data_IF_927399901372
#
_entry.id   IF_927399901372
#
_cell.length_a   1.000
_cell.length_b   1.000
_cell.length_c   1.000
_cell.angle_alpha   90.00
_cell.angle_beta   90.00
_cell.angle_gamma   90.00
#
_symmetry.space_group_name_H-M   'P 1'
#
loop_
_entity.id
_entity.type
_entity.pdbx_description
1 polymer ?
#
# COMPACT_ATOMS: atom_id res chain seq x y z
N UNK A 1 -20.98 49.08 -56.27
CA UNK A 1 -20.54 47.52 -56.30
C UNK A 1 -19.14 46.77 -55.46
N UNK A 2 -18.41 47.28 -55.86
CA UNK A 2 -17.17 47.24 -55.45
C UNK A 2 -16.70 47.45 -53.81
N UNK A 3 -17.63 48.17 -52.86
CA UNK A 3 -17.50 48.36 -51.89
C UNK A 3 -18.01 47.03 -50.90
N UNK A 4 -19.27 46.71 -51.82
CA UNK A 4 -19.88 45.45 -50.89
C UNK A 4 -19.43 44.50 -51.25
N UNK A 5 -18.52 44.10 -52.55
CA UNK A 5 -17.44 42.57 -52.27
C UNK A 5 -16.60 42.52 -51.73
N UNK A 6 -15.81 43.73 -51.20
CA UNK A 6 -14.95 44.07 -50.29
C UNK A 6 -15.30 43.39 -48.65
N UNK A 7 -16.49 43.71 -48.27
CA UNK A 7 -17.27 43.32 -46.99
C UNK A 7 -17.99 41.79 -46.91
N UNK A 8 -18.07 41.08 -48.23
CA UNK A 8 -18.80 40.06 -48.07
C UNK A 8 -17.13 38.73 -47.93
N UNK A 9 -15.78 39.59 -48.65
CA UNK A 9 -14.81 39.14 -48.55
C UNK A 9 -13.72 38.96 -47.58
N UNK A 10 -14.27 39.90 -46.00
CA UNK A 10 -13.68 39.99 -45.26
C UNK A 10 -14.27 39.04 -44.01
N UNK A 11 -15.78 39.13 -44.25
CA UNK A 11 -16.79 38.24 -43.29
C UNK A 11 -16.47 36.81 -44.16
N UNK A 12 -15.99 36.28 -45.00
CA UNK A 12 -15.43 34.93 -44.79
C UNK A 12 -14.01 34.44 -44.39
N UNK A 13 -13.07 35.04 -44.19
CA UNK A 13 -11.88 35.40 -43.60
C UNK A 13 -11.89 35.36 -41.89
N UNK A 14 -13.40 34.96 -41.72
CA UNK A 14 -13.74 34.72 -40.16
C UNK A 14 -13.52 33.44 -40.14
N UNK A 15 -12.61 32.30 -40.34
CA UNK A 15 -12.36 31.34 -40.16
C UNK A 15 -12.29 30.39 -38.90
N UNK A 16 -13.08 30.70 -38.00
CA UNK A 16 -12.57 29.97 -36.68
C UNK A 16 -11.74 28.70 -36.68
N UNK A 17 -10.75 28.55 -36.10
CA UNK A 17 -10.25 27.02 -35.85
C UNK A 17 -10.77 26.23 -35.67
N UNK A 18 -11.01 25.04 -36.31
CA UNK A 18 -12.21 24.17 -35.41
C UNK A 18 -10.85 23.29 -35.20
N UNK A 19 -10.85 22.80 -33.53
CA UNK A 19 -9.72 21.98 -33.15
C UNK A 19 -10.45 20.71 -33.06
N UNK A 20 -9.81 19.44 -33.65
CA UNK A 20 -10.24 18.38 -33.70
C UNK A 20 -9.88 17.33 -33.19
N UNK A 21 -9.60 17.30 -31.91
CA UNK A 21 -9.47 16.70 -30.84
C UNK A 21 -10.03 14.89 -30.99
N UNK A 22 -9.39 13.72 -31.19
CA UNK A 22 -10.61 12.76 -31.63
C UNK A 22 -9.68 11.86 -30.46
N UNK A 23 -11.02 11.77 -29.38
CA UNK A 23 -11.07 10.49 -28.98
C UNK A 23 -11.44 9.17 -29.56
N UNK A 24 -10.65 8.17 -29.10
CA UNK A 24 -10.80 6.70 -29.67
C UNK A 24 -12.16 5.73 -28.69
N UNK A 25 -12.91 5.54 -29.23
CA UNK A 25 -14.11 4.95 -28.69
C UNK A 25 -15.05 6.01 -27.58
N UNK A 26 -16.23 5.43 -26.99
CA UNK A 26 -16.80 5.84 -26.18
C UNK A 26 -18.30 6.49 -26.86
N UNK A 27 -19.02 7.09 -25.85
CA UNK A 27 -20.64 7.90 -26.65
C UNK A 27 -20.81 9.36 -26.22
N UNK A 28 -19.81 9.63 -25.11
CA UNK A 28 -19.76 11.02 -24.76
C UNK A 28 -18.81 11.50 -24.52
N UNK A 29 -18.18 12.58 -24.50
CA UNK A 29 -16.88 13.02 -23.97
C UNK A 29 -16.16 14.16 -24.40
N UNK A 30 -16.01 15.69 -24.06
CA UNK A 30 -14.95 16.26 -24.10
C UNK A 30 -13.37 15.66 -23.51
N UNK A 31 -12.55 14.97 -25.42
CA UNK A 31 -11.21 14.40 -24.88
C UNK A 31 -10.41 15.07 -23.77
N UNK A 32 -10.05 14.41 -23.08
CA UNK A 32 -9.06 14.84 -21.82
C UNK A 32 -8.21 15.99 -22.62
N UNK A 33 -7.82 17.03 -21.90
CA UNK A 33 -7.07 18.17 -22.65
C UNK A 33 -5.80 18.28 -22.01
N UNK A 34 -5.19 17.22 -21.52
CA UNK A 34 -4.03 16.76 -21.20
C UNK A 34 -3.85 15.21 -22.19
N UNK A 35 -4.15 14.39 -22.39
CA UNK A 35 -3.92 13.74 -23.11
C UNK A 35 -3.61 13.93 -25.18
N UNK A 36 -2.98 13.52 -25.36
CA UNK A 36 -2.72 13.36 -26.65
C UNK A 36 -3.36 12.35 -27.52
N UNK A 37 -3.41 10.85 -26.72
CA UNK A 37 -3.98 9.64 -26.71
C UNK A 37 -5.48 9.61 -25.86
N UNK A 38 -6.70 9.54 -26.23
CA UNK A 38 -7.95 9.53 -25.09
C UNK A 38 -8.52 7.83 -25.64
N UNK A 39 -8.57 7.10 -25.20
CA UNK A 39 -9.50 5.54 -25.50
C UNK A 39 -10.07 5.68 -24.37
N UNK A 40 -11.47 5.57 -24.71
CA UNK A 40 -12.38 4.66 -24.06
C UNK A 40 -13.06 3.54 -24.31
N UNK A 41 -13.07 2.35 -23.69
CA UNK A 41 -14.16 1.61 -23.99
C UNK A 41 -15.02 0.31 -22.46
N UNK A 42 -15.74 -0.05 -22.59
CA UNK A 42 -16.08 -0.61 -21.10
C UNK A 42 -15.92 -2.04 -21.17
N UNK A 43 -15.54 -2.81 -22.18
CA UNK A 43 -15.42 -4.12 -22.70
C UNK A 43 -14.13 -4.37 -23.52
N UNK A 44 -13.21 -3.29 -23.94
CA UNK A 44 -12.05 -3.73 -24.08
C UNK A 44 -10.61 -3.10 -23.94
N UNK A 45 -9.78 -3.15 -23.49
CA UNK A 45 -8.26 -2.69 -23.48
C UNK A 45 -6.98 -2.57 -24.62
N UNK A 46 -6.13 -1.95 -24.33
CA UNK A 46 -5.23 -1.26 -25.11
C UNK A 46 -3.92 -2.38 -25.18
N UNK A 47 -4.23 -3.05 -26.33
CA UNK A 47 -3.09 -3.89 -26.87
C UNK A 47 -1.83 -3.62 -27.06
N UNK A 48 -0.75 -2.58 -26.15
CA UNK A 48 0.58 -2.68 -26.46
C UNK A 48 1.53 -3.26 -26.83
N UNK A 49 2.74 -2.72 -27.77
CA UNK A 49 3.64 -3.38 -28.59
C UNK A 49 4.03 -4.30 -27.63
N UNK A 50 4.43 -5.25 -28.24
CA UNK A 50 5.11 -6.81 -27.74
C UNK A 50 6.44 -6.86 -28.43
N UNK A 51 7.31 -6.34 -27.02
CA UNK A 51 9.27 -6.46 -27.59
C UNK A 51 9.81 -7.34 -26.82
N UNK A 52 10.26 -7.89 -27.59
CA UNK A 52 11.73 -8.98 -26.58
C UNK A 52 13.12 -8.37 -26.31
N UNK A 53 12.67 -8.08 -24.86
CA UNK A 53 13.94 -7.29 -24.19
C UNK A 53 14.80 -8.09 -24.10
N UNK A 54 15.88 -7.68 -23.64
CA UNK A 54 17.30 -8.64 -23.70
C UNK A 54 17.37 -8.64 -22.13
N UNK A 55 17.67 -7.29 -21.92
CA UNK A 55 17.76 -6.89 -20.45
C UNK A 55 17.54 -5.35 -19.79
N UNK A 56 16.71 -5.51 -18.68
CA UNK A 56 16.52 -4.36 -18.30
C UNK A 56 17.36 -2.73 -18.72
N UNK A 57 18.97 -3.26 -18.54
CA UNK A 57 19.87 -2.06 -18.75
C UNK A 57 19.93 -1.89 -19.99
N UNK A 58 19.52 -2.45 -20.99
CA UNK A 58 19.54 -2.63 -22.08
C UNK A 58 18.38 -2.05 -23.28
N UNK A 59 18.81 -0.97 -24.04
CA UNK A 59 17.67 -0.35 -24.88
C UNK A 59 16.90 -1.60 -25.86
N UNK A 60 17.52 -2.14 -26.17
CA UNK A 60 17.48 -3.63 -27.34
C UNK A 60 15.91 -4.49 -27.09
N UNK A 61 15.21 -4.13 -28.14
CA UNK A 61 15.86 -4.51 -29.36
C UNK A 61 15.25 -2.80 -29.75
N UNK A 62 14.91 -1.90 -29.13
CA UNK A 62 14.54 -0.37 -29.54
C UNK A 62 16.44 0.25 -29.52
N UNK A 63 16.39 1.37 -29.86
CA UNK A 63 17.59 2.29 -30.65
C UNK A 63 18.39 3.33 -29.40
N UNK A 64 17.19 3.26 -28.36
CA UNK A 64 17.54 3.99 -27.43
C UNK A 64 16.37 4.15 -25.69
N UNK A 65 17.22 3.98 -24.95
CA UNK A 65 16.06 4.37 -23.51
C UNK A 65 15.22 5.86 -24.04
N UNK A 66 14.26 5.66 -23.99
CA UNK A 66 13.43 6.55 -23.99
C UNK A 66 12.45 6.86 -22.80
N UNK A 67 12.39 7.75 -21.96
CA UNK A 67 11.47 8.23 -20.09
C UNK A 67 10.30 8.06 -21.17
N UNK A 68 9.28 7.39 -19.84
CA UNK A 68 7.91 7.39 -20.07
C UNK A 68 7.62 5.97 -21.06
N UNK A 69 8.20 5.71 -22.09
CA UNK A 69 8.29 4.40 -22.76
C UNK A 69 7.54 3.13 -22.21
N UNK A 70 6.35 2.45 -22.63
CA UNK A 70 5.95 1.69 -21.96
C UNK A 70 5.74 0.49 -23.56
N UNK A 71 6.01 -0.61 -22.88
CA UNK A 71 6.38 -2.12 -23.77
C UNK A 71 5.46 -2.93 -23.01
N UNK A 72 5.06 -4.43 -23.39
CA UNK A 72 4.64 -5.34 -23.16
C UNK A 72 6.08 -6.47 -23.40
N UNK A 73 6.94 -6.76 -22.38
CA UNK A 73 7.45 -7.84 -22.61
C UNK A 73 7.50 -9.38 -22.91
N UNK A 74 8.17 -9.90 -23.95
CA UNK A 74 7.59 -11.39 -24.15
C UNK A 74 8.55 -12.22 -24.10
N UNK A 75 9.77 -11.65 -23.42
CA UNK A 75 11.34 -13.01 -22.89
C UNK A 75 11.48 -13.30 -21.78
N UNK A 76 11.97 -14.47 -21.19
CA UNK A 76 12.52 -14.72 -20.09
C UNK A 76 13.93 -14.64 -20.43
N UNK A 77 14.63 -13.71 -20.43
CA UNK A 77 16.39 -13.12 -21.15
C UNK A 77 16.58 -12.55 -19.49
N UNK A 78 18.02 -12.71 -19.46
CA UNK A 78 18.75 -12.44 -17.98
C UNK A 78 17.87 -12.00 -16.58
N UNK A 79 17.80 -10.15 -16.60
CA UNK A 79 16.60 -9.89 -15.47
C UNK A 79 15.39 -9.50 -16.16
N UNK A 80 14.85 -9.66 -17.46
CA UNK A 80 13.65 -9.79 -18.14
C UNK A 80 12.68 -10.68 -17.78
N UNK A 81 11.18 -10.64 -17.70
CA UNK A 81 10.37 -11.56 -17.86
C UNK A 81 9.65 -10.98 -18.03
N UNK A 82 8.51 -11.80 -18.86
CA UNK A 82 7.33 -11.74 -19.60
C UNK A 82 6.45 -10.18 -18.71
N UNK A 83 6.22 -9.16 -19.50
CA UNK A 83 5.08 -8.73 -18.50
C UNK A 83 5.33 -7.05 -19.01
N UNK A 84 4.66 -5.81 -17.92
CA UNK A 84 4.37 -4.55 -18.54
C UNK A 84 5.85 -3.70 -18.07
N UNK A 85 6.56 -2.96 -18.61
CA UNK A 85 7.42 -2.58 -18.37
C UNK A 85 7.82 -0.91 -18.72
N UNK A 86 8.04 -0.06 -18.44
CA UNK A 86 7.88 1.46 -18.53
C UNK A 86 9.80 1.43 -18.48
N UNK A 87 10.34 2.29 -19.51
CA UNK A 87 11.76 3.03 -19.69
C UNK A 87 11.52 3.94 -18.53
N UNK A 88 12.63 4.88 -17.91
CA UNK A 88 12.69 6.15 -16.85
C UNK A 88 14.37 6.30 -17.55
N UNK A 89 14.46 6.19 -19.19
CA UNK A 89 15.33 7.29 -19.58
C UNK A 89 16.79 6.46 -19.42
N UNK A 90 16.74 5.89 -18.59
CA UNK A 90 18.14 5.16 -18.80
C UNK A 90 18.07 3.31 -18.39
N UNK A 91 17.01 2.52 -18.17
CA UNK A 91 16.56 1.37 -18.10
C UNK A 91 15.35 1.08 -18.17
N UNK A 92 14.72 0.17 -18.08
CA UNK A 92 13.86 -0.40 -18.41
C UNK A 92 13.37 -1.28 -17.18
N UNK A 93 12.04 -0.59 -16.46
CA UNK A 93 11.31 -1.07 -14.88
C UNK A 93 10.24 -1.63 -15.66
N UNK A 94 10.37 -2.97 -14.47
CA UNK A 94 9.17 -3.97 -14.51
C UNK A 94 7.81 -3.31 -13.55
N UNK A 95 6.89 -2.55 -14.58
CA UNK A 95 5.33 -1.95 -13.14
C UNK A 95 4.72 -3.45 -12.76
N UNK A 96 4.71 -4.12 -13.05
CA UNK A 96 4.46 -5.41 -11.77
C UNK A 96 5.23 -6.38 -11.19
N UNK A 97 6.10 -6.82 -10.86
CA UNK A 97 6.89 -7.63 -10.54
C UNK A 97 6.73 -8.95 -9.32
N UNK A 98 5.74 -9.38 -10.37
CA UNK A 98 5.92 -10.94 -9.21
C UNK A 98 7.02 -11.42 -9.28
N UNK A 99 7.46 -11.24 -7.90
CA UNK A 99 8.51 -11.45 -7.04
C UNK A 99 9.60 -10.23 -6.21
N UNK A 100 9.90 -10.56 -5.03
CA UNK A 100 10.57 -9.89 -4.54
C UNK A 100 10.32 -8.07 -3.68
N UNK A 101 9.08 -7.75 -4.74
CA UNK A 101 8.50 -6.37 -4.00
C UNK A 101 7.80 -6.69 -3.04
N UNK A 102 7.19 -8.11 -2.58
CA UNK A 102 6.28 -8.50 -1.25
C UNK A 102 8.02 -9.16 -0.16
N UNK A 103 8.27 -8.09 0.81
CA UNK A 103 8.84 -8.06 2.09
C UNK A 103 7.88 -9.23 2.67
N UNK A 104 8.34 -9.77 3.74
CA UNK A 104 7.33 -10.44 4.77
C UNK A 104 6.05 -9.23 5.19
N UNK A 105 5.17 -9.31 4.55
CA UNK A 105 4.05 -8.57 4.75
C UNK A 105 3.62 -8.60 6.54
N UNK A 106 4.95 -8.96 7.48
CA UNK A 106 5.10 -9.48 8.87
C UNK A 106 6.15 -8.43 9.46
N UNK A 107 5.67 -7.62 10.73
CA UNK A 107 6.03 -7.14 11.73
C UNK A 107 5.82 -8.09 13.72
N UNK A 108 6.89 -8.01 14.13
CA UNK A 108 6.82 -8.19 15.52
C UNK A 108 6.06 -7.07 15.77
N UNK A 109 5.03 -7.59 17.19
CA UNK A 109 4.24 -6.84 17.98
C UNK A 109 5.37 -5.96 18.75
N UNK A 110 5.65 -4.79 18.71
CA UNK A 110 6.05 -4.37 20.24
C UNK A 110 6.33 -5.07 21.82
N UNK A 111 6.88 -5.06 22.41
CA UNK A 111 6.74 -5.65 23.37
C UNK A 111 6.06 -4.99 24.72
N UNK A 112 5.04 -5.65 25.46
CA UNK A 112 4.11 -5.44 26.32
C UNK A 112 4.41 -6.88 27.07
N UNK A 113 3.67 -6.28 28.15
CA UNK A 113 3.59 -6.97 29.37
C UNK A 113 2.28 -7.58 29.99
N UNK A 114 2.52 -8.93 30.08
CA UNK A 114 1.27 -9.85 30.47
C UNK A 114 1.26 -9.69 32.29
N UNK A 115 0.44 -9.40 32.82
CA UNK A 115 0.41 -9.54 34.17
C UNK A 115 -0.33 -11.17 34.67
N UNK A 116 0.74 -11.78 35.03
CA UNK A 116 0.26 -13.02 35.59
C UNK A 116 0.50 -13.40 37.52
N UNK A 117 -0.22 -12.22 37.88
CA UNK A 117 0.12 -11.86 39.48
C UNK A 117 -1.48 -12.54 40.09
N UNK A 118 -2.14 -12.72 39.14
CA UNK A 118 -3.37 -13.05 39.43
C UNK A 118 -3.96 -14.14 39.09
N UNK A 119 -4.04 -15.90 39.36
CA UNK A 119 -4.98 -16.76 38.69
C UNK A 119 -6.32 -16.73 37.68
N UNK A 120 -6.33 -17.14 36.92
CA UNK A 120 -7.26 -16.61 36.51
C UNK A 120 -7.76 -16.95 34.98
N UNK A 121 -8.94 -16.93 34.44
CA UNK A 121 -9.53 -17.42 32.80
C UNK A 121 -10.30 -16.16 32.27
N UNK A 122 -10.22 -15.99 30.70
CA UNK A 122 -10.40 -15.24 30.35
C UNK A 122 -10.21 -13.59 30.16
N UNK A 123 -9.17 -13.97 30.91
CA UNK A 123 -8.29 -12.26 30.76
C UNK A 123 -8.16 -12.26 28.89
N UNK A 124 -8.35 -10.73 28.84
CA UNK A 124 -8.35 -10.37 27.46
C UNK A 124 -7.06 -9.06 27.29
N UNK A 125 -6.23 -8.84 26.14
CA UNK A 125 -5.32 -7.55 25.82
C UNK A 125 -5.57 -7.81 24.45
N UNK A 126 -6.15 -6.87 24.03
CA UNK A 126 -6.17 -5.65 22.48
C UNK A 126 -5.16 -5.49 21.91
N UNK A 127 -4.27 -6.69 21.21
CA UNK A 127 -2.92 -6.51 20.77
C UNK A 127 -3.07 -5.21 19.82
N UNK A 128 -3.84 -4.79 18.92
CA UNK A 128 -4.21 -4.16 18.23
C UNK A 128 -4.04 -2.23 18.93
N UNK A 129 -5.29 -2.21 19.51
CA UNK A 129 -5.01 -1.37 20.24
C UNK A 129 -3.93 -0.68 21.19
N UNK A 130 -3.02 -1.76 21.59
CA UNK A 130 -1.89 -1.56 22.23
C UNK A 130 -0.48 -1.29 21.01
N UNK A 131 -0.27 -1.69 19.91
CA UNK A 131 -0.28 -1.27 19.01
C UNK A 131 -0.12 -0.12 18.45
N UNK A 132 -1.47 0.11 18.38
CA UNK A 132 -1.34 1.32 17.72
C UNK A 132 -1.31 2.79 18.66
N UNK A 133 -1.43 2.66 20.12
CA UNK A 133 -1.06 3.41 21.03
C UNK A 133 0.37 3.54 21.02
N UNK A 134 0.99 2.74 21.03
CA UNK A 134 3.01 2.37 20.76
C UNK A 134 3.46 3.42 19.88
N UNK A 135 2.58 3.18 18.93
CA UNK A 135 2.58 4.03 17.47
C UNK A 135 2.27 5.34 17.39
N UNK A 136 1.08 5.80 17.57
CA UNK A 136 0.62 7.01 18.21
C UNK A 136 1.27 8.19 19.20
N UNK A 137 1.72 7.79 20.04
CA UNK A 137 2.02 8.28 21.05
C UNK A 137 1.15 8.54 22.19
N UNK A 138 0.10 7.27 22.82
CA UNK A 138 -0.64 7.47 23.41
C UNK A 138 -0.34 6.68 24.76
N UNK A 139 -1.04 6.50 25.60
CA UNK A 139 -1.09 5.83 26.77
C UNK A 139 -2.00 4.69 26.02
N UNK A 140 -1.75 3.23 26.36
CA UNK A 140 -2.92 1.82 26.19
C UNK A 140 -3.72 2.09 27.95
N UNK A 141 -4.90 1.79 27.56
CA UNK A 141 -5.36 1.27 29.11
C UNK A 141 -5.64 0.20 29.18
N UNK A 142 -5.43 -0.91 29.66
CA UNK A 142 -5.62 -1.93 29.71
C UNK A 142 -6.69 -2.41 30.81
N UNK A 143 -7.26 -3.03 30.17
CA UNK A 143 -8.98 -3.36 30.23
C UNK A 143 -9.29 -5.09 30.74
N UNK A 144 -9.53 -5.69 31.49
CA UNK A 144 -9.47 -7.03 31.72
C UNK A 144 -10.72 -7.77 30.87
N UNK A 145 -11.82 -6.97 30.64
CA UNK A 145 -12.60 -7.23 29.98
C UNK A 145 -12.98 -7.08 28.54
N UNK A 146 -12.69 -6.00 28.20
CA UNK A 146 -12.55 -5.44 26.99
C UNK A 146 -10.74 -5.33 25.97
N UNK A 147 -9.93 -5.91 26.89
CA UNK A 147 -8.99 -6.19 26.81
C UNK A 147 -7.86 -4.48 26.52
N UNK A 148 -8.25 -3.76 26.73
CA UNK A 148 -7.98 -2.13 26.89
C UNK A 148 -8.16 -1.54 25.42
N UNK A 149 -7.82 -0.05 25.47
CA UNK A 149 -8.03 0.86 24.64
C UNK A 149 -6.88 2.06 24.52
N UNK A 150 -7.23 2.68 23.93
CA UNK A 150 -5.99 3.85 23.39
C UNK A 150 -6.53 5.21 24.53
N UNK A 151 -5.98 5.13 25.03
CA UNK A 151 -6.13 6.97 26.18
C UNK A 151 -5.72 7.81 25.27
N UNK A 152 -6.16 8.97 25.99
CA UNK A 152 -5.44 10.13 25.11
C UNK A 152 -4.51 10.91 25.84
N UNK A 153 -3.95 10.64 26.99
CA UNK A 153 -2.77 11.15 27.25
C UNK A 153 -1.46 10.50 26.61
N UNK A 154 -0.58 11.30 26.64
CA UNK A 154 1.05 10.87 25.82
C UNK A 154 1.63 9.92 26.66
N UNK A 155 2.11 9.12 25.91
CA UNK A 155 2.89 7.80 26.30
C UNK A 155 4.45 8.82 26.76
N UNK A 156 4.76 9.12 28.05
CA UNK A 156 5.86 9.48 28.91
C UNK A 156 7.34 8.96 28.35
N UNK A 157 7.37 7.61 28.14
CA UNK A 157 8.25 6.91 27.46
C UNK A 157 8.99 6.68 25.57
N UNK A 158 8.27 7.19 25.10
CA UNK A 158 7.98 7.76 23.79
C UNK A 158 9.01 8.68 23.42
N UNK A 159 10.33 8.06 22.77
CA UNK A 159 11.06 9.04 22.83
C UNK A 159 11.43 9.04 21.11
N UNK A 160 11.81 10.30 20.67
CA UNK A 160 11.99 10.44 19.18
C UNK A 160 13.41 11.68 18.77
N UNK A 161 13.60 11.36 17.39
CA UNK A 161 14.81 12.53 17.06
C UNK A 161 14.43 13.62 16.58
N UNK A 162 15.49 14.48 16.63
CA UNK A 162 14.35 16.03 16.82
C UNK A 162 13.77 15.94 15.25
N UNK A 163 12.65 16.76 15.23
CA UNK A 163 12.05 17.05 13.73
C UNK A 163 11.25 15.69 13.34
N UNK A 164 11.50 14.49 14.18
CA UNK A 164 10.51 13.36 13.95
C UNK A 164 9.07 13.99 14.04
N UNK A 165 7.58 13.16 13.91
CA UNK A 165 6.59 13.81 14.26
C UNK A 165 6.34 12.71 15.20
N UNK A 166 5.21 12.84 15.66
CA UNK A 166 4.66 12.31 17.07
C UNK A 166 3.92 10.89 16.75
N UNK A 167 4.67 10.41 15.94
CA UNK A 167 3.00 9.42 15.00
C UNK A 167 4.45 8.45 13.96
N UNK A 168 4.15 7.32 14.17
CA UNK A 168 5.03 5.98 13.77
C UNK A 168 4.41 5.95 12.43
N UNK A 169 4.72 6.12 10.95
CA UNK A 169 3.57 5.25 9.81
C UNK A 169 3.16 3.53 10.25
N UNK A 170 1.80 3.48 10.42
CA UNK A 170 1.08 2.73 10.93
C UNK A 170 -0.18 1.95 10.52
N UNK A 171 -0.95 0.80 10.47
CA UNK A 171 -1.81 0.49 9.87
C UNK A 171 -2.97 0.85 11.01
N UNK A 172 -3.92 0.98 9.95
CA UNK A 172 -4.99 2.31 10.99
C UNK A 172 -6.27 1.32 11.07
N UNK A 173 -6.65 0.18 10.27
CA UNK A 173 -7.66 -0.85 10.65
C UNK A 173 -7.15 -1.73 11.34
N UNK A 174 -7.68 -2.73 12.39
CA UNK A 174 -7.73 -4.16 12.77
C UNK A 174 -7.53 -5.06 12.08
N UNK A 175 -8.92 -5.12 10.93
CA UNK A 175 -9.09 -5.81 10.11
C UNK A 175 -7.93 -6.17 9.27
N UNK A 176 -7.62 -5.25 8.75
CA UNK A 176 -6.24 -5.21 7.67
C UNK A 176 -5.18 -6.49 8.17
N UNK A 177 -5.07 -6.81 9.53
CA UNK A 177 -4.31 -7.92 9.80
C UNK A 177 -4.26 -9.09 10.12
N UNK A 178 -3.74 -10.23 10.23
CA UNK A 178 -3.80 -11.10 10.81
C UNK A 178 -2.47 -11.22 12.48
N UNK A 179 -3.43 -12.15 13.21
CA UNK A 179 -2.59 -11.91 14.67
C UNK A 179 -1.89 -13.36 14.49
N UNK A 180 -0.85 -13.35 15.24
CA UNK A 180 -0.53 -14.92 15.51
C UNK A 180 0.50 -14.70 17.04
N UNK A 181 0.10 -15.65 17.92
CA UNK A 181 1.37 -15.99 18.91
C UNK A 181 1.47 -17.22 18.08
N UNK A 182 3.35 -16.69 18.05
CA UNK A 182 4.31 -17.82 17.52
C UNK A 182 4.96 -18.35 18.72
N UNK A 183 5.10 -18.15 19.67
CA UNK A 183 5.60 -18.88 21.41
C UNK A 183 4.72 -18.24 22.69
N UNK A 184 4.82 -19.24 23.55
CA UNK A 184 4.04 -18.47 24.93
C UNK A 184 4.80 -19.41 25.78
N UNK A 185 5.32 -18.93 26.97
CA UNK A 185 5.17 -19.68 28.37
C UNK A 185 3.79 -20.93 28.63
N UNK A 186 3.37 -22.12 28.47
CA UNK A 186 2.32 -22.49 28.81
C UNK A 186 2.25 -22.80 30.07
N UNK A 187 3.35 -22.49 31.26
CA UNK A 187 3.13 -22.67 32.60
C UNK A 187 2.44 -21.90 33.02
N UNK A 188 2.67 -20.43 32.55
CA UNK A 188 2.04 -19.19 33.01
C UNK A 188 0.61 -18.64 32.41
N UNK A 189 0.56 -18.99 31.24
CA UNK A 189 -0.90 -18.68 29.97
C UNK A 189 -1.50 -20.08 29.62
N UNK A 190 -2.51 -20.25 29.36
CA UNK A 190 -3.28 -21.13 28.77
C UNK A 190 -4.81 -20.63 27.78
N UNK A 191 -5.13 -21.67 27.14
CA UNK A 191 -6.57 -21.62 25.77
C UNK A 191 -6.34 -20.24 25.78
N UNK A 192 -5.43 -20.07 24.74
CA UNK A 192 -4.90 -18.68 24.04
C UNK A 192 -5.96 -18.73 22.99
N UNK A 193 -6.58 -17.62 22.60
CA UNK A 193 -7.39 -17.18 21.41
C UNK A 193 -7.35 -15.73 21.31
N UNK A 194 -7.39 -15.44 19.88
CA UNK A 194 -7.24 -14.12 18.64
C UNK A 194 -8.11 -13.93 17.97
N UNK A 195 -9.54 -12.65 18.34
CA UNK A 195 -10.53 -12.57 17.50
C UNK A 195 -9.73 -11.54 16.25
N UNK A 196 -10.80 -11.09 15.14
CA UNK A 196 -10.26 -10.67 14.06
C UNK A 196 -10.18 -8.84 14.23
N UNK A 197 -10.41 -8.59 15.31
CA UNK A 197 -9.86 -7.07 16.05
C UNK A 197 -8.74 -7.23 16.84
N UNK A 198 -7.89 -8.50 16.61
CA UNK A 198 -6.46 -8.11 17.21
C UNK A 198 -7.18 -8.47 19.35
N UNK A 199 -8.06 -8.38 19.67
CA UNK A 199 -8.20 -9.22 21.16
C UNK A 199 -7.82 -10.47 21.22
N UNK A 200 -6.84 -10.50 22.03
CA UNK A 200 -6.40 -11.70 22.62
C UNK A 200 -7.09 -12.35 23.95
N UNK A 201 -8.04 -13.21 23.86
CA UNK A 201 -8.36 -13.76 25.48
C UNK A 201 -7.33 -15.27 26.05
N UNK A 202 -7.15 -15.17 27.31
CA UNK A 202 -5.93 -16.16 27.42
C UNK A 202 -6.58 -16.45 29.12
N UNK A 203 -6.02 -17.74 29.69
CA UNK A 203 -5.84 -18.09 31.21
C UNK A 203 -4.37 -17.39 31.81
N UNK A 204 -4.57 -16.98 33.05
CA UNK A 204 -3.27 -17.08 33.71
C UNK A 204 -3.31 -18.28 34.66
N UNK A 205 -2.88 -18.98 34.40
CA UNK A 205 -2.38 -20.68 35.32
C UNK A 205 -1.04 -20.61 36.23
N UNK A 206 -0.47 -19.90 35.97
CA UNK A 206 0.64 -20.12 36.98
C UNK A 206 1.45 -18.68 36.44
N UNK A 207 2.39 -18.35 37.49
CA UNK A 207 3.19 -16.89 37.90
C UNK A 207 4.39 -17.06 36.31
N UNK A 208 4.72 -16.34 35.79
CA UNK A 208 5.43 -15.81 34.67
C UNK A 208 7.18 -15.95 35.54
N UNK A 209 8.04 -16.30 34.98
CA UNK A 209 9.36 -16.57 35.20
C UNK A 209 10.29 -15.18 34.42
N UNK A 210 11.49 -15.17 34.99
CA UNK A 210 12.30 -14.32 34.33
C UNK A 210 12.58 -14.61 33.06
N UNK A 211 12.37 -15.99 31.89
CA UNK A 211 12.29 -16.03 30.95
C UNK A 211 10.94 -16.60 30.46
N UNK A 212 9.82 -15.75 31.36
CA UNK A 212 8.52 -15.76 30.33
C UNK A 212 8.05 -14.71 29.46
N UNK A 213 8.41 -14.96 28.09
CA UNK A 213 7.85 -14.26 27.26
C UNK A 213 6.59 -14.92 26.48
N UNK A 214 6.25 -14.02 25.61
CA UNK A 214 4.95 -14.07 24.28
C UNK A 214 5.76 -13.45 23.01
N UNK A 215 5.90 -14.12 22.19
CA UNK A 215 6.07 -13.79 20.58
C UNK A 215 4.82 -13.77 20.08
N UNK A 216 4.77 -12.25 19.53
CA UNK A 216 3.80 -12.13 18.80
C UNK A 216 4.18 -11.68 17.21
N UNK A 217 3.22 -11.90 16.50
CA UNK A 217 3.90 -11.49 15.06
C UNK A 217 2.20 -10.93 14.17
N UNK A 218 2.15 -10.00 13.55
CA UNK A 218 1.14 -9.07 12.90
C UNK A 218 2.04 -9.39 11.46
N UNK A 219 0.58 -10.09 10.55
CA UNK A 219 0.68 -9.89 9.04
C UNK A 219 -0.38 -9.04 8.34
N UNK A 220 0.33 -8.19 7.19
CA UNK A 220 -0.12 -7.56 6.87
C UNK A 220 -1.37 -8.40 5.79
N UNK A 221 -2.53 -8.51 5.40
CA UNK A 221 -3.51 -8.70 4.59
C UNK A 221 -3.05 -8.55 3.08
#
# INVERSE_FOLDING_TARGET
>A
MERFVFIVSLFLSLSTGIQAQVKIGGTNGTPNSNAMLDVESVDKGFLLPRVALDSTLLPVPLAANVEGMLVYNTESTHDVTPGLYQNDGTKWVKLVSEGMATMPKFFYMPSIVFNTSTIGTEFKRNLYAEYKAQFTNKEFLPDAVTGGSIGTAVRPTFVKSINAPNEIPNLPVATDLYYYVTDYDNTALANLSIDANGVLTYDVVGTGTDYSFVNIVFVVK
#
